data_IF_758130393241
#
_entry.id   IF_758130393241
#
_cell.length_a   1.000
_cell.length_b   1.000
_cell.length_c   1.000
_cell.angle_alpha   90.00
_cell.angle_beta   90.00
_cell.angle_gamma   90.00
#
_symmetry.space_group_name_H-M   'P 1'
#
loop_
_entity.id
_entity.type
_entity.pdbx_description
1 polymer ?
#
# COMPACT_ATOMS: atom_id res chain seq x y z
N UNK A 1 61.27 -29.59 38.02
CA UNK A 1 60.25 -28.19 38.46
C UNK A 1 59.87 -27.25 37.37
N UNK A 2 58.77 -27.03 37.32
CA UNK A 2 57.18 -27.24 36.02
C UNK A 2 57.41 -26.18 35.84
N UNK A 3 57.43 -25.98 34.19
CA UNK A 3 57.40 -24.90 33.11
C UNK A 3 55.59 -23.86 33.59
N UNK A 4 55.45 -23.26 34.08
CA UNK A 4 54.23 -22.61 34.05
C UNK A 4 54.16 -21.83 32.54
N UNK A 5 53.25 -22.00 32.08
CA UNK A 5 53.06 -21.46 30.32
C UNK A 5 51.18 -20.48 31.54
N UNK A 6 51.76 -19.14 30.11
CA UNK A 6 50.61 -18.05 30.84
C UNK A 6 49.87 -18.43 29.53
N UNK A 7 48.40 -19.06 29.83
CA UNK A 7 47.44 -19.30 28.81
C UNK A 7 46.71 -17.72 28.62
N UNK A 8 46.39 -17.49 27.84
CA UNK A 8 45.53 -16.27 27.15
C UNK A 8 44.30 -16.49 27.23
N UNK A 9 43.34 -15.83 28.15
CA UNK A 9 41.78 -16.24 27.98
C UNK A 9 41.64 -15.27 26.91
N UNK A 10 41.34 -15.50 25.22
CA UNK A 10 40.30 -14.77 24.49
C UNK A 10 39.04 -15.22 24.55
N UNK A 11 37.50 -14.75 25.42
CA UNK A 11 36.58 -14.64 25.45
C UNK A 11 35.66 -14.06 24.00
N UNK A 12 35.64 -14.92 22.77
CA UNK A 12 35.11 -14.56 22.00
C UNK A 12 33.45 -14.74 22.46
N UNK A 13 32.49 -13.19 22.65
CA UNK A 13 30.88 -13.45 22.83
C UNK A 13 30.58 -13.64 21.37
N UNK A 14 30.00 -14.47 21.40
CA UNK A 14 29.30 -15.07 19.69
C UNK A 14 27.80 -14.43 20.15
N UNK A 15 27.41 -13.49 19.55
CA UNK A 15 26.14 -12.60 20.04
C UNK A 15 25.35 -14.15 18.39
N UNK A 16 24.46 -14.69 18.99
CA UNK A 16 23.48 -15.68 18.47
C UNK A 16 22.36 -14.79 18.42
N UNK A 17 21.92 -13.95 17.18
CA UNK A 17 21.05 -13.43 16.64
C UNK A 17 20.21 -14.66 16.34
N UNK A 18 19.52 -15.09 17.22
CA UNK A 18 18.61 -16.05 17.04
C UNK A 18 17.43 -14.90 16.11
N UNK A 19 17.10 -14.53 15.03
CA UNK A 19 15.93 -14.07 13.94
C UNK A 19 15.15 -15.34 14.23
N UNK A 20 13.69 -14.53 15.09
CA UNK A 20 12.28 -15.38 14.48
C UNK A 20 11.96 -14.86 13.45
N UNK A 21 12.14 -15.83 12.27
CA UNK A 21 12.08 -15.88 11.14
C UNK A 21 10.95 -16.51 10.53
N UNK A 22 9.76 -15.80 11.49
CA UNK A 22 7.98 -16.25 10.75
C UNK A 22 8.35 -14.86 9.69
N UNK A 23 8.39 -15.61 8.77
CA UNK A 23 8.62 -14.57 7.51
C UNK A 23 6.71 -13.66 7.71
N UNK A 24 6.65 -12.63 7.44
CA UNK A 24 5.79 -11.68 7.56
C UNK A 24 5.06 -11.94 5.63
N UNK A 25 3.81 -12.73 5.91
CA UNK A 25 2.80 -13.28 5.04
C UNK A 25 2.43 -11.84 4.33
N UNK A 26 2.11 -11.07 2.65
CA UNK A 26 1.64 -10.48 2.17
C UNK A 26 0.44 -10.69 1.45
N UNK A 27 -0.21 -11.78 2.24
CA UNK A 27 -1.78 -12.32 1.61
C UNK A 27 -2.57 -11.16 1.62
N UNK A 28 -3.19 -10.51 0.90
CA UNK A 28 -4.37 -9.73 1.08
C UNK A 28 -5.57 -10.68 0.62
N UNK A 29 -5.59 -11.58 0.09
CA UNK A 29 -6.50 -12.60 -0.22
C UNK A 29 -6.62 -13.48 0.68
N UNK A 30 -8.01 -13.95 0.90
CA UNK A 30 -8.31 -15.12 2.01
C UNK A 30 -7.92 -16.62 0.72
N UNK A 31 -8.03 -17.65 1.27
CA UNK A 31 -7.78 -19.28 0.64
C UNK A 31 -9.11 -19.56 0.24
N UNK A 32 -9.95 -19.06 1.35
CA UNK A 32 -11.64 -19.57 1.40
C UNK A 32 -12.60 -18.49 2.10
N UNK A 33 -13.51 -18.26 1.56
CA UNK A 33 -14.08 -17.04 1.89
C UNK A 33 -14.51 -17.71 3.05
N UNK A 34 -14.27 -16.45 3.86
CA UNK A 34 -15.22 -16.43 5.58
C UNK A 34 -16.40 -15.75 5.79
N UNK A 35 -17.78 -16.83 5.99
CA UNK A 35 -18.94 -15.25 5.78
C UNK A 35 -19.63 -15.36 7.64
N UNK A 36 -20.00 -13.74 7.40
CA UNK A 36 -19.89 -13.32 8.75
C UNK A 36 -21.58 -12.76 8.34
N UNK A 37 -22.29 -12.69 9.52
CA UNK A 37 -23.26 -11.65 9.67
C UNK A 37 -22.85 -10.52 9.23
N UNK A 38 -23.86 -9.69 8.95
CA UNK A 38 -23.57 -8.29 8.10
C UNK A 38 -23.46 -6.98 9.56
N UNK A 39 -24.06 -7.56 10.17
CA UNK A 39 -24.39 -6.77 11.46
C UNK A 39 -22.81 -6.81 12.46
N UNK A 40 -22.23 -7.42 11.75
CA UNK A 40 -20.43 -7.70 12.46
C UNK A 40 -19.94 -6.72 11.75
N UNK A 41 -19.87 -5.98 10.46
CA UNK A 41 -19.64 -5.11 9.24
C UNK A 41 -19.55 -3.82 9.94
N UNK A 42 -18.67 -2.76 10.34
CA UNK A 42 -18.76 -1.95 10.34
C UNK A 42 -19.10 -0.83 9.03
N UNK A 43 -18.20 -0.62 7.83
CA UNK A 43 -18.45 -0.50 6.82
C UNK A 43 -16.81 -1.57 5.44
N UNK A 44 -18.03 -0.95 4.52
CA UNK A 44 -16.92 -1.62 3.17
C UNK A 44 -16.15 -0.32 2.51
N UNK A 45 -15.11 -0.13 2.01
CA UNK A 45 -14.44 0.88 1.47
C UNK A 45 -13.90 0.05 -0.23
N UNK A 46 -14.03 0.93 -0.68
CA UNK A 46 -13.77 0.74 -1.74
C UNK A 46 -12.69 1.84 -2.54
N UNK A 47 -10.88 0.82 -2.43
CA UNK A 47 -9.59 1.34 -3.16
C UNK A 47 -9.50 1.25 -4.00
N UNK A 48 -9.17 2.75 -4.79
CA UNK A 48 -9.11 2.58 -5.94
C UNK A 48 -7.45 2.41 -5.78
N UNK A 49 -6.52 1.84 -6.48
CA UNK A 49 -5.41 1.66 -6.88
C UNK A 49 -4.21 1.54 -8.50
N UNK A 50 -3.22 2.51 -8.14
CA UNK A 50 -2.49 2.33 -8.96
C UNK A 50 -1.30 2.05 -8.67
N UNK A 51 -0.42 0.77 -9.36
CA UNK A 51 0.42 0.67 -8.94
C UNK A 51 1.66 0.49 -10.19
N UNK A 52 3.17 0.10 -9.65
CA UNK A 52 4.33 -0.27 -10.61
C UNK A 52 4.86 -1.81 -10.18
N UNK A 53 3.56 -2.34 -9.19
CA UNK A 53 3.90 -3.64 -9.30
C UNK A 53 3.77 -4.25 -10.16
N UNK A 54 4.13 -5.62 -10.30
CA UNK A 54 3.56 -6.93 -11.48
C UNK A 54 2.69 -8.03 -10.55
N UNK A 55 1.72 -8.47 -11.34
CA UNK A 55 0.85 -9.21 -10.73
C UNK A 55 1.43 -10.56 -10.31
N UNK A 56 0.77 -10.41 -9.30
CA UNK A 56 1.38 -11.62 -8.81
C UNK A 56 0.65 -13.36 -9.36
N UNK A 57 1.81 -13.62 -9.91
CA UNK A 57 1.35 -14.97 -10.74
C UNK A 57 1.73 -16.35 -9.62
N UNK A 58 3.13 -16.26 -8.69
CA UNK A 58 3.23 -17.26 -7.93
C UNK A 58 2.44 -17.40 -6.69
N UNK A 59 2.14 -16.01 -6.02
CA UNK A 59 1.39 -16.03 -5.05
C UNK A 59 0.09 -15.59 -5.40
N UNK A 60 -0.76 -15.75 -5.79
CA UNK A 60 -2.41 -14.82 -6.13
C UNK A 60 -3.13 -14.41 -5.10
N UNK A 61 -2.79 -15.04 -3.97
CA UNK A 61 -3.17 -14.29 -2.68
C UNK A 61 -2.61 -13.17 -2.76
N UNK A 62 -1.62 -12.40 -2.97
CA UNK A 62 -0.77 -11.29 -2.97
C UNK A 62 -1.67 -9.93 -3.94
N UNK A 63 -2.50 -10.56 -5.17
CA UNK A 63 -3.01 -9.84 -5.90
C UNK A 63 -1.57 -9.24 -7.06
N UNK A 64 -0.79 -8.21 -6.24
CA UNK A 64 0.43 -8.12 -6.82
C UNK A 64 2.00 -8.18 -6.03
N UNK A 65 2.82 -8.52 -6.46
CA UNK A 65 4.02 -8.60 -5.44
C UNK A 65 4.43 -7.47 -5.86
N UNK A 66 6.21 -7.64 -4.88
CA UNK A 66 7.71 -7.29 -4.68
C UNK A 66 8.22 -6.99 -6.18
N UNK A 67 7.67 -7.08 -7.09
CA UNK A 67 8.48 -6.64 -8.65
C UNK A 67 8.04 -5.88 -9.23
N UNK A 68 8.57 -5.22 -10.08
CA UNK A 68 8.53 -4.09 -10.85
C UNK A 68 7.80 -4.62 -12.19
N UNK A 69 6.29 -3.90 -12.17
CA UNK A 69 6.82 -4.12 -13.73
C UNK A 69 6.46 -3.01 -14.30
N UNK A 70 6.82 -3.13 -16.15
CA UNK A 70 7.16 -1.97 -16.91
C UNK A 70 6.36 -0.94 -17.38
N UNK A 71 5.13 -1.28 -16.57
CA UNK A 71 3.76 -0.44 -17.49
C UNK A 71 2.54 -0.32 -15.41
N UNK A 72 2.32 0.77 -15.33
CA UNK A 72 1.17 0.66 -14.28
C UNK A 72 0.29 -0.02 -14.53
N UNK A 73 -0.46 -0.24 -13.63
CA UNK A 73 -1.35 -1.42 -13.78
C UNK A 73 -2.59 -0.96 -12.63
N UNK A 74 -3.50 -1.06 -12.61
CA UNK A 74 -4.69 -0.69 -12.04
C UNK A 74 -5.72 -1.49 -11.47
N UNK A 75 -6.64 -1.16 -10.29
CA UNK A 75 -6.87 -2.26 -9.66
C UNK A 75 -8.26 -1.36 -9.08
N UNK A 76 -9.40 -1.92 -8.18
CA UNK A 76 -9.94 -1.34 -6.91
C UNK A 76 -10.15 -2.69 -6.12
N UNK A 77 -9.70 -2.14 -4.82
CA UNK A 77 -10.11 -3.34 -3.75
C UNK A 77 -11.24 -2.68 -2.64
N UNK A 78 -12.17 -3.94 -2.23
CA UNK A 78 -13.04 -3.52 -1.43
C UNK A 78 -12.48 -4.71 -0.25
N UNK A 79 -12.40 -3.71 0.88
CA UNK A 79 -12.27 -3.98 1.97
C UNK A 79 -13.19 -3.99 3.41
N UNK A 80 -13.67 -4.63 3.94
CA UNK A 80 -14.48 -4.59 4.84
C UNK A 80 -13.64 -4.23 5.80
N UNK A 81 -14.47 -3.61 7.44
CA UNK A 81 -13.64 -3.66 8.29
C UNK A 81 -14.70 -3.53 9.67
N UNK A 82 -13.86 -4.11 9.92
CA UNK A 82 -15.18 -5.23 11.16
C UNK A 82 -15.85 -4.15 12.29
N UNK A 83 -17.17 -4.54 13.14
CA UNK A 83 -17.30 -3.68 13.96
C UNK A 83 -16.47 -3.40 15.47
N UNK A 84 -15.57 -4.83 15.62
CA UNK A 84 -15.06 -4.06 16.93
C UNK A 84 -13.68 -3.57 16.49
N UNK A 85 -13.45 -2.52 15.35
CA UNK A 85 -12.19 -1.99 14.92
C UNK A 85 -11.90 -0.98 16.05
N UNK A 86 -10.58 -0.85 16.09
CA UNK A 86 -10.07 0.19 17.06
C UNK A 86 -9.48 1.30 16.53
N UNK A 87 -9.91 2.75 16.74
CA UNK A 87 -9.04 3.71 15.45
C UNK A 87 -7.55 3.90 16.01
N UNK A 88 -6.69 3.48 14.79
CA UNK A 88 -5.43 3.62 15.02
C UNK A 88 -5.00 2.02 14.96
N UNK A 89 -5.88 0.96 14.69
CA UNK A 89 -4.87 -0.09 15.21
C UNK A 89 -5.04 -0.67 13.10
N UNK A 90 -4.87 -2.13 12.83
CA UNK A 90 -5.04 -2.35 11.56
C UNK A 90 -5.13 -4.26 12.15
N UNK A 91 -6.68 -4.33 12.56
CA UNK A 91 -6.66 -5.95 13.15
C UNK A 91 -6.40 -6.72 11.97
N UNK A 92 -5.24 -7.60 11.44
CA UNK A 92 -4.84 -8.58 10.64
C UNK A 92 -5.11 -9.94 11.34
N UNK A 93 -4.61 -10.88 10.10
CA UNK A 93 -4.37 -12.32 10.40
C UNK A 93 -3.60 -12.55 10.63
N UNK A 94 -3.27 -13.73 11.74
CA UNK A 94 -1.32 -14.04 12.30
C UNK A 94 -1.16 -14.85 10.86
N UNK A 95 -0.16 -14.25 10.51
CA UNK A 95 0.68 -15.57 8.96
C UNK A 95 -0.62 -15.68 7.61
N UNK A 96 -0.77 -16.67 7.34
CA UNK A 96 -1.47 -17.17 6.10
C UNK A 96 -2.84 -17.57 6.52
N UNK A 97 -3.16 -17.29 7.79
CA UNK A 97 -4.88 -17.44 8.14
C UNK A 97 -5.42 -16.81 7.04
N UNK A 98 -6.93 -17.04 6.63
CA UNK A 98 -8.25 -16.45 6.21
C UNK A 98 -8.30 -15.18 7.38
N UNK A 99 -8.32 -14.10 7.19
CA UNK A 99 -9.04 -13.19 7.59
C UNK A 99 -10.70 -13.53 7.93
N UNK A 100 -11.23 -13.03 9.02
CA UNK A 100 -12.01 -12.94 9.46
C UNK A 100 -13.05 -11.81 9.38
N UNK A 101 -14.27 -11.46 8.69
CA UNK A 101 -14.03 -10.47 8.49
C UNK A 101 -14.84 -9.16 9.51
N UNK A 102 -15.68 -10.11 10.66
CA UNK A 102 -15.71 -10.13 11.64
C UNK A 102 -14.97 -9.27 12.95
N UNK A 103 -13.57 -9.40 13.02
CA UNK A 103 -12.23 -9.35 13.10
C UNK A 103 -11.20 -8.83 12.86
N UNK A 104 -11.58 -8.66 11.51
CA UNK A 104 -9.63 -8.25 10.65
C UNK A 104 -10.58 -7.51 9.47
N UNK A 105 -9.84 -6.27 9.46
CA UNK A 105 -9.81 -6.17 7.58
C UNK A 105 -9.52 -7.05 7.02
N UNK A 106 -10.36 -7.24 5.96
CA UNK A 106 -10.67 -8.13 5.12
C UNK A 106 -10.74 -7.57 3.53
N UNK A 107 -9.96 -8.20 2.92
CA UNK A 107 -10.30 -8.02 0.87
C UNK A 107 -11.14 -8.72 0.65
N UNK A 108 -12.78 -8.26 -0.03
CA UNK A 108 -13.53 -9.49 -0.43
C UNK A 108 -13.51 -9.79 -1.88
N UNK A 109 -13.03 -8.76 -2.41
CA UNK A 109 -13.39 -8.33 -3.93
C UNK A 109 -12.16 -7.76 -4.38
N UNK A 110 -11.95 -8.00 -5.46
CA UNK A 110 -10.61 -6.95 -6.19
C UNK A 110 -11.14 -7.37 -7.64
N UNK A 111 -11.16 -5.76 -8.41
CA UNK A 111 -11.97 -5.50 -9.54
C UNK A 111 -10.57 -4.98 -10.33
N UNK A 112 -9.82 -6.08 -11.25
CA UNK A 112 -9.32 -5.18 -12.46
C UNK A 112 -9.49 -4.14 -13.39
N UNK A 113 -8.72 -3.23 -13.80
CA UNK A 113 -9.30 -2.58 -14.98
C UNK A 113 -7.73 -2.49 -16.26
N UNK A 114 -8.42 -2.35 -17.42
CA UNK A 114 -7.29 -3.07 -18.15
C UNK A 114 -6.21 -1.90 -18.71
N UNK A 115 -6.55 -0.78 -18.46
CA UNK A 115 -5.52 0.71 -18.52
C UNK A 115 -6.24 1.90 -17.97
N UNK A 116 -5.72 2.99 -18.24
CA UNK A 116 -5.78 4.13 -17.24
C UNK A 116 -7.30 4.52 -17.94
N UNK A 117 -7.94 4.26 -18.95
CA UNK A 117 -8.79 4.80 -19.39
C UNK A 117 -10.23 4.53 -18.69
N UNK A 118 -10.28 3.44 -18.41
CA UNK A 118 -11.32 2.29 -17.98
C UNK A 118 -11.08 2.57 -16.09
N UNK A 119 -9.48 2.57 -15.89
CA UNK A 119 -9.67 3.11 -14.26
C UNK A 119 -10.45 4.85 -14.25
N UNK A 120 -9.79 4.99 -14.97
CA UNK A 120 -10.05 6.87 -14.75
C UNK A 120 -11.54 7.11 -14.96
N UNK A 121 -12.73 6.35 -15.86
CA UNK A 121 -13.69 6.26 -15.59
C UNK A 121 -14.31 5.90 -14.65
N UNK A 122 -13.73 4.98 -13.51
CA UNK A 122 -14.35 4.43 -12.35
C UNK A 122 -14.32 4.84 -11.46
N UNK A 123 -12.81 5.62 -11.22
CA UNK A 123 -12.62 6.47 -10.07
C UNK A 123 -13.34 8.29 -10.24
N UNK A 124 -13.14 8.29 -11.56
CA UNK A 124 -14.21 9.39 -11.79
C UNK A 124 -15.43 9.70 -11.28
N UNK A 125 -15.89 8.26 -11.63
CA UNK A 125 -17.40 7.97 -11.33
C UNK A 125 -17.69 8.49 -9.67
N UNK A 126 -16.85 7.53 -9.06
CA UNK A 126 -17.02 7.56 -7.20
C UNK A 126 -16.06 8.46 -6.84
N UNK A 127 -15.32 9.49 -7.22
CA UNK A 127 -15.20 11.04 -6.94
C UNK A 127 -16.57 11.43 -7.39
N UNK A 128 -17.36 11.49 -8.14
CA UNK A 128 -18.38 12.22 -8.15
C UNK A 128 -19.78 11.77 -7.50
N UNK A 129 -19.96 10.92 -6.71
CA UNK A 129 -20.27 10.24 -6.28
C UNK A 129 -20.26 10.70 -4.70
N UNK A 130 -18.89 11.19 -4.69
CA UNK A 130 -17.91 11.32 -3.12
C UNK A 130 -17.72 12.82 -2.49
N UNK A 131 -18.51 13.47 -3.48
CA UNK A 131 -18.34 14.84 -3.46
C UNK A 131 -17.20 15.72 -3.84
N UNK A 132 -16.83 15.04 -5.12
CA UNK A 132 -15.54 15.30 -5.98
C UNK A 132 -14.14 15.61 -5.06
N UNK A 133 -13.91 14.82 -3.87
CA UNK A 133 -12.49 14.91 -3.51
C UNK A 133 -11.53 13.23 -3.42
N UNK A 134 -10.37 13.42 -4.02
CA UNK A 134 -9.62 12.14 -3.58
C UNK A 134 -8.59 12.37 -2.87
N UNK A 135 -8.29 11.37 -1.79
CA UNK A 135 -6.91 10.83 -1.35
C UNK A 135 -6.31 9.96 -1.88
N UNK A 136 -5.16 10.43 -2.25
CA UNK A 136 -3.73 9.67 -2.24
C UNK A 136 -3.11 9.26 -1.55
N UNK A 137 -2.45 8.29 -0.98
CA UNK A 137 -1.88 7.57 -0.03
C UNK A 137 -0.73 6.76 -0.81
N UNK A 138 0.56 7.44 -0.95
CA UNK A 138 1.92 6.77 -1.22
C UNK A 138 2.31 6.10 0.30
N UNK A 139 2.58 4.80 -0.02
CA UNK A 139 2.93 3.54 1.05
C UNK A 139 4.85 4.17 1.15
N UNK A 140 5.49 3.69 2.19
CA UNK A 140 6.23 3.32 2.31
C UNK A 140 7.61 2.42 1.71
N UNK A 141 8.84 2.30 2.31
CA UNK A 141 9.55 0.95 2.12
C UNK A 141 9.12 -0.12 3.01
N UNK A 142 9.53 -1.33 3.03
CA UNK A 142 9.37 -2.67 3.45
C UNK A 142 7.79 -2.93 3.50
N UNK A 143 7.08 -2.16 2.16
CA UNK A 143 5.95 -2.41 2.40
C UNK A 143 5.52 -3.67 1.00
N UNK A 144 4.32 -4.44 1.49
CA UNK A 144 3.70 -5.70 0.82
C UNK A 144 2.69 -4.38 0.26
N UNK A 145 1.76 -5.42 -0.67
CA UNK A 145 0.49 -4.64 -1.68
C UNK A 145 -0.71 -4.67 -0.47
N UNK A 146 -0.77 -5.37 0.58
CA UNK A 146 -1.93 -5.32 1.43
C UNK A 146 -1.63 -4.56 2.18
N UNK A 147 -0.64 -4.12 2.70
CA UNK A 147 0.04 -3.06 3.65
C UNK A 147 -0.19 -1.02 3.36
N UNK A 148 -0.61 -1.43 2.18
CA UNK A 148 -0.81 0.18 1.90
C UNK A 148 -2.58 0.07 1.72
N UNK A 149 -3.17 -1.57 1.22
CA UNK A 149 -4.59 -1.31 1.15
C UNK A 149 -4.89 -1.27 2.39
N UNK A 150 -4.88 -1.67 3.65
CA UNK A 150 -4.87 -1.77 4.90
C UNK A 150 -4.78 -0.56 5.64
N UNK A 151 -3.64 -0.02 5.41
CA UNK A 151 -3.32 1.31 5.87
C UNK A 151 -4.11 2.74 5.58
N UNK A 152 -4.68 2.75 3.86
CA UNK A 152 -5.22 3.80 3.47
C UNK A 152 -6.89 3.03 3.84
N UNK A 153 -7.56 2.18 3.69
CA UNK A 153 -8.78 1.45 4.77
C UNK A 153 -8.95 2.23 5.54
N UNK A 154 -7.70 1.85 6.58
CA UNK A 154 -8.13 2.63 8.00
C UNK A 154 -7.71 4.05 8.25
N UNK A 155 -6.73 4.85 7.18
CA UNK A 155 -6.71 6.06 7.55
C UNK A 155 -8.40 6.84 6.87
N UNK A 156 -9.44 6.26 5.90
CA UNK A 156 -10.87 6.43 5.09
C UNK A 156 -11.15 6.51 6.31
N UNK A 157 -11.35 5.15 7.11
CA UNK A 157 -12.38 4.35 8.23
C UNK A 157 -11.77 5.78 9.48
N UNK A 158 -11.08 5.33 10.21
CA UNK A 158 -10.78 6.38 11.36
C UNK A 158 -11.28 8.10 11.29
N UNK A 159 -10.98 8.45 9.82
CA UNK A 159 -11.06 9.73 9.71
C UNK A 159 -12.06 10.36 9.10
N UNK A 160 -13.01 8.96 8.66
CA UNK A 160 -14.92 9.29 8.32
C UNK A 160 -14.10 10.17 6.56
N UNK A 161 -13.07 9.72 5.76
CA UNK A 161 -12.85 10.78 4.51
C UNK A 161 -13.96 10.36 3.90
N UNK A 162 -14.56 11.78 3.36
CA UNK A 162 -16.25 11.64 2.66
C UNK A 162 -15.45 11.82 1.26
N UNK A 163 -14.28 11.45 0.15
CA UNK A 163 -14.13 11.39 -0.75
C UNK A 163 -13.26 9.88 -1.27
N UNK A 164 -13.01 10.34 -2.18
CA UNK A 164 -12.35 8.90 -2.65
C UNK A 164 -11.08 8.41 -2.66
N UNK A 165 -10.62 7.51 -1.82
CA UNK A 165 -9.59 6.81 -1.40
C UNK A 165 -8.57 6.04 -2.56
N UNK A 166 -7.78 6.52 -3.06
CA UNK A 166 -6.74 6.06 -4.12
C UNK A 166 -5.27 5.70 -3.50
N UNK A 167 -4.85 4.57 -3.65
CA UNK A 167 -3.60 3.91 -3.00
C UNK A 167 -2.92 3.84 -4.50
N UNK A 168 -1.69 4.85 -4.41
CA UNK A 168 -0.69 4.79 -5.19
C UNK A 168 0.72 3.06 -4.62
N UNK A 169 0.86 2.63 -5.19
CA UNK A 169 1.73 1.50 -4.84
C UNK A 169 2.85 1.22 -5.32
N UNK A 170 3.42 1.37 -5.00
CA UNK A 170 5.06 1.20 -5.79
C UNK A 170 6.06 -0.12 -5.14
N UNK A 171 6.76 -0.92 -6.11
CA UNK A 171 7.13 -2.27 -6.17
C UNK A 171 8.28 -2.33 -4.92
N UNK A 172 7.89 -1.93 -3.58
CA UNK A 172 8.57 -2.39 -2.94
C UNK A 172 8.97 -3.66 -2.91
N UNK A 173 9.76 -4.21 -1.97
CA UNK A 173 9.82 -5.75 -2.09
C UNK A 173 9.23 -6.42 -0.75
N UNK A 174 9.06 -5.33 0.27
CA UNK A 174 8.35 -5.91 1.60
C UNK A 174 9.36 -6.43 2.38
N UNK A 175 10.35 -6.28 2.48
CA UNK A 175 11.79 -6.97 2.86
C UNK A 175 13.06 -5.92 3.29
N UNK A 176 12.76 -5.92 4.77
CA UNK A 176 14.28 -4.89 5.07
C UNK A 176 15.41 -5.15 4.79
N UNK A 177 15.63 -6.41 4.15
CA UNK A 177 16.93 -5.98 3.30
C UNK A 177 16.74 -5.57 1.99
N UNK A 178 16.09 -5.29 1.59
CA UNK A 178 15.38 -4.78 0.06
C UNK A 178 15.69 -2.99 -0.05
N UNK A 179 16.64 -2.62 1.01
CA UNK A 179 16.42 -1.08 1.17
C UNK A 179 16.83 -0.64 -0.50
N UNK A 180 17.84 -0.75 -1.19
CA UNK A 180 18.77 -0.38 -2.35
C UNK A 180 17.60 -0.78 -3.86
N UNK A 181 16.87 -1.73 -3.68
CA UNK A 181 15.78 -2.61 -4.12
C UNK A 181 14.96 -1.09 -4.42
N UNK A 182 14.67 -1.10 -3.49
CA UNK A 182 12.99 -0.17 -2.96
C UNK A 182 13.64 1.23 -3.24
N UNK A 183 14.43 1.61 -2.73
CA UNK A 183 14.88 2.77 -3.56
C UNK A 183 15.40 3.39 -5.18
N UNK A 184 15.66 2.12 -5.37
CA UNK A 184 15.67 2.27 -7.59
C UNK A 184 14.08 2.08 -7.81
N UNK A 185 13.30 1.00 -6.94
CA UNK A 185 11.79 1.06 -7.48
C UNK A 185 11.22 2.55 -7.10
N UNK A 186 11.11 3.27 -6.00
CA UNK A 186 10.70 4.69 -5.67
C UNK A 186 10.87 5.65 -6.53
N UNK A 187 12.31 5.63 -7.36
CA UNK A 187 13.12 6.46 -8.15
C UNK A 187 11.93 6.24 -9.26
N UNK A 188 11.77 4.51 -9.77
CA UNK A 188 11.28 4.76 -11.35
C UNK A 188 9.61 4.59 -11.11
N UNK A 189 9.11 5.04 -9.76
CA UNK A 189 8.02 5.28 -9.47
C UNK A 189 7.18 6.20 -9.68
N UNK A 190 8.20 7.59 -10.38
CA UNK A 190 7.85 9.21 -9.84
C UNK A 190 7.05 9.65 -11.19
N UNK A 191 7.22 8.48 -12.13
CA UNK A 191 6.63 9.21 -13.39
C UNK A 191 4.84 8.53 -13.67
N UNK A 192 4.76 7.49 -13.42
CA UNK A 192 3.80 6.44 -12.77
C UNK A 192 2.71 7.37 -11.84
N UNK A 193 3.52 7.65 -10.74
CA UNK A 193 2.77 8.98 -9.92
C UNK A 193 2.04 10.00 -10.41
N UNK A 194 3.00 11.02 -11.29
CA UNK A 194 2.93 12.16 -11.96
C UNK A 194 1.74 11.71 -13.24
N UNK A 195 1.46 10.59 -13.86
CA UNK A 195 0.63 9.89 -14.47
C UNK A 195 -0.50 9.85 -14.10
N UNK A 196 -0.43 9.33 -12.57
CA UNK A 196 -1.75 9.11 -11.90
C UNK A 196 -2.16 10.35 -11.44
N UNK A 197 -1.80 11.06 -10.75
CA UNK A 197 -2.13 12.30 -10.82
C UNK A 197 -2.71 13.44 -11.32
N UNK A 198 -2.19 13.42 -12.89
CA UNK A 198 -2.91 14.08 -13.92
C UNK A 198 -3.96 13.38 -14.37
N UNK A 199 -3.84 12.26 -14.12
CA UNK A 199 -5.23 11.33 -14.68
C UNK A 199 -6.44 12.01 -14.10
N UNK A 200 -6.54 11.81 -12.51
CA UNK A 200 -7.40 12.46 -11.40
C UNK A 200 -7.75 13.49 -11.70
N UNK A 201 -6.69 14.34 -11.81
CA UNK A 201 -6.80 16.06 -12.12
C UNK A 201 -7.39 16.19 -13.67
N UNK A 202 -7.63 14.94 -14.42
CA UNK A 202 -8.48 15.12 -15.71
C UNK A 202 -9.94 15.01 -15.17
N UNK A 203 -10.26 14.36 -13.76
CA UNK A 203 -12.03 13.62 -13.88
C UNK A 203 -12.77 15.11 -13.12
N UNK A 204 -13.72 14.88 -12.78
CA UNK A 204 -14.01 16.04 -11.70
C UNK A 204 -13.61 16.56 -10.56
N UNK A 205 -12.59 16.01 -10.07
CA UNK A 205 -12.01 16.58 -8.65
C UNK A 205 -11.98 17.50 -8.46
N UNK A 206 -12.11 18.05 -7.32
CA UNK A 206 -12.09 19.68 -7.17
C UNK A 206 -10.72 19.46 -6.06
N UNK A 207 -10.05 18.62 -5.50
CA UNK A 207 -9.30 18.44 -4.41
C UNK A 207 -8.29 17.13 -4.43
N UNK A 208 -7.27 17.01 -4.86
CA UNK A 208 -6.48 15.29 -4.31
C UNK A 208 -5.72 16.05 -3.16
N UNK A 209 -6.06 15.80 -2.13
CA UNK A 209 -5.01 15.41 -0.73
C UNK A 209 -3.79 14.57 -1.13
N UNK A 210 -3.01 14.29 -0.66
CA UNK A 210 -1.63 13.51 -0.49
C UNK A 210 -1.11 13.50 0.68
N UNK A 211 -1.39 12.06 1.39
CA UNK A 211 -0.59 11.63 2.18
C UNK A 211 0.20 10.72 1.53
N UNK A 212 1.88 10.85 2.20
CA UNK A 212 3.39 10.04 2.00
C UNK A 212 3.74 9.42 3.38
N UNK A 213 4.14 8.25 3.32
CA UNK A 213 4.87 7.74 4.37
C UNK A 213 6.31 7.58 3.48
N UNK A 214 6.85 7.96 4.94
CA UNK A 214 8.48 7.56 4.88
C UNK A 214 9.16 7.86 3.34
N UNK A 215 9.31 6.51 2.53
CA UNK A 215 9.96 6.38 1.33
C UNK A 215 8.74 6.55 0.42
N UNK A 216 7.90 6.70 0.39
CA UNK A 216 7.04 7.50 -0.04
C UNK A 216 6.77 9.02 -0.63
N UNK A 217 6.99 9.82 0.91
CA UNK A 217 7.09 11.09 0.77
C UNK A 217 8.67 11.72 -0.07
N UNK A 218 9.91 10.45 -0.63
CA UNK A 218 10.42 11.19 -1.49
C UNK A 218 9.69 10.57 -2.70
N UNK A 219 9.63 10.17 -3.09
CA UNK A 219 8.60 9.88 -4.63
C UNK A 219 7.83 11.23 -4.79
N UNK A 220 7.06 11.25 -3.94
CA UNK A 220 5.63 12.54 -3.97
C UNK A 220 6.40 13.15 -4.35
N UNK A 221 7.48 13.86 -3.45
CA UNK A 221 8.33 15.27 -3.46
C UNK A 221 9.13 14.90 -4.75
N UNK A 222 9.32 14.34 -5.36
CA UNK A 222 9.51 14.48 -6.78
C UNK A 222 8.91 14.30 -7.95
N UNK A 223 7.76 13.42 -7.26
CA UNK A 223 6.90 14.28 -8.85
C UNK A 223 6.41 15.48 -8.62
N UNK A 224 5.70 16.01 -7.63
CA UNK A 224 5.73 17.75 -7.61
C UNK A 224 6.73 18.34 -8.18
N UNK A 225 7.86 18.19 -7.98
CA UNK A 225 9.23 18.98 -8.49
C UNK A 225 9.04 18.35 -10.48
N UNK A 226 8.61 17.73 -10.10
CA UNK A 226 8.50 17.30 -12.09
C UNK A 226 7.50 18.04 -12.26
N UNK A 227 6.21 18.01 -11.74
CA UNK A 227 5.01 18.70 -12.24
C UNK A 227 5.41 20.21 -12.26
N UNK A 228 6.08 21.04 -10.92
CA UNK A 228 6.44 22.08 -11.10
C UNK A 228 7.54 22.67 -12.27
N UNK A 229 8.21 21.84 -12.51
CA UNK A 229 8.93 22.03 -13.67
C UNK A 229 8.66 22.10 -15.27
N UNK A 230 7.50 20.70 -15.01
CA UNK A 230 7.15 20.72 -16.70
C UNK A 230 5.82 21.91 -16.77
N UNK A 231 5.31 22.73 -15.90
CA UNK A 231 4.54 24.14 -15.75
C UNK A 231 3.48 23.70 -15.18
N UNK A 232 2.91 22.79 -14.21
CA UNK A 232 2.03 22.05 -14.13
C UNK A 232 1.79 21.96 -12.17
N UNK A 233 2.15 22.45 -11.48
CA UNK A 233 2.78 23.01 -9.84
C UNK A 233 1.90 22.29 -9.10
N UNK A 234 0.10 22.79 -9.26
CA UNK A 234 -0.67 22.31 -8.56
C UNK A 234 -1.64 21.54 -9.14
N UNK A 235 -1.50 21.19 -10.84
CA UNK A 235 -2.65 20.03 -11.57
C UNK A 235 -3.47 21.34 -11.67
N UNK A 236 -3.75 22.55 -11.51
CA UNK A 236 -4.82 23.49 -12.69
C UNK A 236 -5.25 23.95 -11.34
N UNK A 237 -4.85 24.09 -10.40
CA UNK A 237 -5.63 24.29 -8.32
C UNK A 237 -5.71 23.20 -7.76
N UNK A 238 -5.58 21.77 -8.20
CA UNK A 238 -6.45 20.85 -7.76
C UNK A 238 -5.90 20.27 -6.63
N UNK A 239 -4.23 20.33 -6.36
CA UNK A 239 -3.65 19.91 -5.55
C UNK A 239 -3.79 20.21 -3.95
N UNK A 240 -4.37 19.94 -2.93
CA UNK A 240 -4.48 20.63 -2.00
C UNK A 240 -5.77 20.18 -1.10
#
# INVERSE_FOLDING_TARGET
MTVRSKSYLVVASALAVTGCAGGKTHDLLNRTTVSVPASDIAATHEIFVATTRQRATKEPRQVYDGDRSLTTSFARVDVTVPKSHQVGAIERAKGSANSNPAKDFTAKDVTFYEGAPQFAKAVGADISMRGDRALVFVHGFNNGFDDGIYRLTQIAHDTKYPGTPVLFSWASSGKTTGYIYDKESANAARDDLEATLRMLAKTKVKSIDIIAHSMGTWVTMETLRQLAITGDRDLGGKLG
#
